data_IF_173115748802
#
_entry.id   IF_173115748802
#
_cell.length_a   1.000
_cell.length_b   1.000
_cell.length_c   1.000
_cell.angle_alpha   90.00
_cell.angle_beta   90.00
_cell.angle_gamma   90.00
#
_symmetry.space_group_name_H-M   'P 1'
#
loop_
_entity.id
_entity.type
_entity.pdbx_description
1 polymer ?
#
# COMPACT_ATOMS: atom_id res chain seq x y z
N UNK A 1 14.01 -8.86 -5.85
CA UNK A 1 13.93 -9.14 -4.68
C UNK A 1 12.36 -8.97 -4.11
N UNK A 2 11.46 -9.41 -3.91
CA UNK A 2 10.01 -9.59 -3.27
C UNK A 2 9.59 -8.06 -2.86
N UNK A 3 8.79 -7.60 -2.80
CA UNK A 3 8.58 -6.31 -1.88
C UNK A 3 6.36 -6.22 -1.58
N UNK A 4 6.56 -6.28 -0.26
CA UNK A 4 5.15 -6.39 -0.25
C UNK A 4 4.60 -4.63 0.15
N UNK A 5 4.23 -4.02 -0.64
CA UNK A 5 3.66 -2.25 0.07
C UNK A 5 2.57 -1.99 0.72
N UNK A 6 2.54 -1.68 1.51
CA UNK A 6 0.83 -0.78 2.70
C UNK A 6 0.90 0.41 2.52
N UNK A 7 -0.24 1.00 2.99
CA UNK A 7 -0.79 2.41 3.71
C UNK A 7 -1.99 2.51 3.95
N UNK A 8 -2.98 3.22 4.50
CA UNK A 8 -3.70 3.49 5.40
C UNK A 8 -4.82 4.47 4.47
N UNK A 9 -3.88 5.52 3.39
CA UNK A 9 -4.61 5.65 2.54
C UNK A 9 -5.55 5.54 1.89
N UNK A 10 -5.30 4.21 1.79
CA UNK A 10 -5.73 3.24 0.46
C UNK A 10 -5.38 3.05 -0.60
N UNK A 11 -5.59 1.85 -1.54
CA UNK A 11 -4.76 1.80 -3.08
C UNK A 11 -5.06 2.81 -4.15
N UNK A 12 -5.55 3.67 -4.08
CA UNK A 12 -6.05 4.52 -4.93
C UNK A 12 -4.97 5.78 -5.13
N UNK A 13 -4.45 6.12 -3.22
CA UNK A 13 -3.75 6.79 -3.16
C UNK A 13 -2.38 7.61 -4.09
N UNK A 14 -2.16 8.44 -4.34
CA UNK A 14 -1.21 8.87 -5.37
C UNK A 14 0.42 8.36 -4.87
N UNK A 15 0.48 8.54 -3.64
CA UNK A 15 1.71 7.98 -2.46
C UNK A 15 2.24 6.64 -3.22
N UNK A 16 1.21 6.25 -2.87
CA UNK A 16 1.49 4.21 -3.20
C UNK A 16 1.81 3.93 -4.22
N UNK A 17 0.77 4.91 -5.18
CA UNK A 17 1.09 4.51 -7.08
C UNK A 17 2.30 4.95 -7.61
N UNK A 18 2.70 5.88 -7.06
CA UNK A 18 4.32 6.85 -7.04
C UNK A 18 5.29 6.13 -6.91
N UNK A 19 5.49 5.37 -5.46
CA UNK A 19 5.95 4.12 -5.25
C UNK A 19 6.55 3.23 -5.82
N UNK A 20 5.33 2.39 -5.90
CA UNK A 20 4.86 1.00 -6.46
C UNK A 20 6.08 1.54 -8.23
N UNK A 21 5.36 2.17 -9.00
CA UNK A 21 5.80 2.98 -10.45
C UNK A 21 7.22 2.81 -9.96
N UNK A 22 8.01 3.42 -9.48
CA UNK A 22 9.52 3.49 -8.89
C UNK A 22 10.10 2.30 -8.72
N UNK A 23 9.79 1.32 -7.49
CA UNK A 23 10.31 0.36 -7.00
C UNK A 23 10.21 -0.97 -8.05
N UNK A 24 8.79 -0.97 -8.76
CA UNK A 24 8.41 -2.09 -9.75
C UNK A 24 9.66 -1.92 -11.34
N UNK A 25 10.46 -0.94 -11.05
CA UNK A 25 11.69 -1.04 -12.52
C UNK A 25 12.36 -2.16 -12.23
N UNK A 26 12.68 -2.58 -10.68
CA UNK A 26 13.58 -3.50 -10.01
C UNK A 26 13.17 -4.43 -9.53
N UNK A 27 12.01 -4.42 -9.06
CA UNK A 27 11.76 -5.79 -8.04
C UNK A 27 10.23 -6.05 -8.51
N UNK A 28 10.28 -6.97 -7.72
CA UNK A 28 8.26 -7.48 -8.13
C UNK A 28 7.83 -7.18 -6.96
N UNK A 29 6.74 -6.38 -6.85
CA UNK A 29 5.95 -5.39 -6.01
C UNK A 29 4.54 -6.50 -5.91
N UNK A 30 3.92 -6.59 -4.62
CA UNK A 30 2.63 -6.93 -3.82
C UNK A 30 2.14 -5.70 -3.49
N UNK A 31 1.09 -5.39 -3.75
CA UNK A 31 0.59 -4.02 -2.79
C UNK A 31 -0.88 -4.66 -2.33
N UNK A 32 -0.74 -4.40 -0.80
CA UNK A 32 -1.94 -4.55 0.03
C UNK A 32 -2.70 -3.19 0.38
N UNK A 33 -3.47 -2.55 0.36
CA UNK A 33 -4.37 -1.53 0.91
C UNK A 33 -5.72 -1.43 0.93
N UNK A 34 -6.28 -0.74 2.11
CA UNK A 34 -7.74 -0.92 1.82
C UNK A 34 -8.64 0.15 0.78
N UNK A 35 -9.46 -0.49 0.48
CA UNK A 35 -9.89 0.36 -0.52
C UNK A 35 -10.50 1.76 -0.45
N UNK A 36 -10.48 2.14 0.82
CA UNK A 36 -10.80 3.23 1.21
C UNK A 36 -9.92 3.96 2.28
N UNK A 37 -9.79 5.46 2.72
CA UNK A 37 -8.79 6.15 3.78
C UNK A 37 -9.31 5.35 4.79
N UNK A 38 -8.14 5.19 5.52
CA UNK A 38 -8.47 4.61 6.90
C UNK A 38 -7.62 5.04 8.07
N UNK A 39 -6.57 6.31 7.44
CA UNK A 39 -6.32 7.25 8.56
C UNK A 39 -6.80 7.68 9.51
N UNK A 40 -5.98 7.64 11.08
CA UNK A 40 -6.66 7.69 11.82
C UNK A 40 -7.95 6.62 12.29
N UNK A 41 -8.09 5.46 11.75
CA UNK A 41 -8.45 4.19 12.54
C UNK A 41 -7.63 3.71 13.50
N UNK A 42 -8.72 2.70 14.25
CA UNK A 42 -7.54 1.64 15.01
C UNK A 42 -6.95 0.56 14.22
N UNK A 43 -5.41 0.62 14.57
CA UNK A 43 -4.96 -0.73 14.25
C UNK A 43 -5.13 -2.11 14.54
N UNK A 44 -6.85 -1.95 14.09
CA UNK A 44 -7.33 -3.27 14.41
C UNK A 44 -6.81 -4.53 13.62
N UNK A 45 -6.73 -5.66 14.00
CA UNK A 45 -6.76 -7.02 13.67
C UNK A 45 -8.04 -7.91 13.47
N UNK A 46 -8.26 -7.79 12.64
CA UNK A 46 -9.92 -8.47 12.35
C UNK A 46 -9.38 -9.88 12.24
N UNK A 47 -10.48 -10.83 13.28
CA UNK A 47 -9.91 -12.27 13.16
C UNK A 47 -11.21 -12.85 12.28
#
# INVERSE_FOLDING_TARGET
MRILISNDDGFDAQGIKTLVQTLSQEHEIVVVAPNENKSASSSALTL
#
